data_IF_505158028424
#
_entry.id   IF_505158028424
#
_cell.length_a   1.000
_cell.length_b   1.000
_cell.length_c   1.000
_cell.angle_alpha   90.00
_cell.angle_beta   90.00
_cell.angle_gamma   90.00
#
_symmetry.space_group_name_H-M   'P 1'
#
loop_
_entity.id
_entity.type
_entity.pdbx_description
1 polymer ?
#
# COMPACT_ATOMS: atom_id res chain seq x y z
N UNK A 1 17.76 -15.57 -10.03
CA UNK A 1 18.40 -14.50 -8.55
C UNK A 1 18.39 -13.13 -9.09
N UNK A 2 18.33 -12.44 -9.96
CA UNK A 2 17.77 -10.98 -9.91
C UNK A 2 16.75 -10.68 -10.38
N UNK A 3 16.03 -11.30 -10.48
CA UNK A 3 14.77 -10.88 -10.59
C UNK A 3 13.55 -10.99 -9.35
N UNK A 4 13.99 -11.66 -8.47
CA UNK A 4 13.58 -11.77 -6.53
C UNK A 4 13.56 -10.22 -6.39
N UNK A 5 14.96 -9.81 -6.28
CA UNK A 5 14.88 -8.70 -5.67
C UNK A 5 14.79 -7.29 -6.05
N UNK A 6 14.27 -7.47 -7.41
CA UNK A 6 13.64 -6.76 -8.48
C UNK A 6 12.21 -6.32 -7.90
N UNK A 7 11.79 -7.17 -7.96
CA UNK A 7 10.21 -7.55 -7.19
C UNK A 7 10.36 -7.01 -5.92
N UNK A 8 11.18 -7.32 -4.85
CA UNK A 8 11.14 -6.70 -3.42
C UNK A 8 11.47 -5.22 -3.18
N UNK A 9 12.21 -5.24 -4.11
CA UNK A 9 12.48 -3.39 -4.24
C UNK A 9 11.12 -2.83 -4.54
N UNK A 10 10.90 -3.25 -5.52
CA UNK A 10 9.23 -2.94 -6.16
C UNK A 10 8.28 -3.03 -5.00
N UNK A 11 8.17 -3.60 -4.43
CA UNK A 11 7.39 -3.78 -3.18
C UNK A 11 7.16 -3.24 -1.80
N UNK A 12 8.86 -3.06 -2.06
CA UNK A 12 8.89 -1.67 -0.95
C UNK A 12 8.60 -0.29 -1.52
N UNK A 13 9.27 -0.38 -2.73
CA UNK A 13 8.53 0.81 -3.12
C UNK A 13 7.15 1.42 -3.19
N UNK A 14 6.39 0.05 -3.71
CA UNK A 14 5.26 0.39 -3.51
C UNK A 14 4.44 0.65 -2.19
N UNK A 15 4.87 -0.05 -0.88
CA UNK A 15 4.45 0.17 0.07
C UNK A 15 4.73 1.68 0.58
N UNK A 16 6.16 2.27 -0.01
CA UNK A 16 6.32 3.29 0.49
C UNK A 16 5.22 4.95 -0.18
N UNK A 17 5.01 4.53 -1.23
CA UNK A 17 4.13 5.30 -2.16
C UNK A 17 2.91 5.25 -1.44
N UNK A 18 2.45 3.70 -1.07
CA UNK A 18 1.05 3.81 -0.28
C UNK A 18 0.77 4.43 0.63
N UNK A 19 1.76 4.27 1.30
CA UNK A 19 1.80 5.04 2.56
C UNK A 19 1.86 6.02 2.76
N UNK A 20 2.37 7.44 1.38
CA UNK A 20 2.25 8.55 1.55
C UNK A 20 1.17 9.28 1.09
N UNK A 21 0.67 8.26 0.11
CA UNK A 21 -0.80 8.83 -0.15
C UNK A 21 -1.87 8.59 0.68
N UNK A 22 -1.72 7.19 1.93
CA UNK A 22 -2.92 7.63 2.27
C UNK A 22 -2.73 8.28 3.78
N UNK A 23 -1.29 8.70 3.73
CA UNK A 23 -1.10 10.13 4.98
C UNK A 23 -1.81 11.55 4.26
N UNK A 24 -1.48 11.87 3.05
CA UNK A 24 -2.38 12.77 2.74
C UNK A 24 -3.50 12.42 2.20
N UNK A 25 -3.90 11.54 2.23
CA UNK A 25 -5.69 11.48 2.28
C UNK A 25 -5.92 11.61 3.34
N UNK A 26 -5.52 11.10 4.09
CA UNK A 26 -5.83 10.99 5.79
C UNK A 26 -5.92 12.97 6.21
N UNK A 27 -5.03 13.18 5.66
CA UNK A 27 -4.79 14.84 5.80
C UNK A 27 -5.98 15.58 5.29
N UNK A 28 -6.30 15.48 4.29
CA UNK A 28 -7.43 15.85 3.55
C UNK A 28 -8.74 15.41 4.15
N UNK A 29 -9.09 14.18 4.71
CA UNK A 29 -10.45 13.85 5.08
C UNK A 29 -10.30 14.36 6.26
N UNK A 30 -9.23 14.56 7.26
CA UNK A 30 -9.35 15.78 8.20
C UNK A 30 -9.78 17.18 8.07
N UNK A 31 -8.61 17.54 7.37
CA UNK A 31 -9.00 19.15 6.90
C UNK A 31 -10.69 19.36 6.44
N UNK A 32 -11.08 18.29 5.69
CA UNK A 32 -12.66 18.36 4.72
C UNK A 32 -13.91 18.55 6.28
N UNK A 33 -13.59 17.58 7.39
CA UNK A 33 -14.17 17.49 8.18
C UNK A 33 -14.29 18.85 9.33
N UNK A 34 -13.29 19.44 9.63
CA UNK A 34 -13.08 20.05 10.30
C UNK A 34 -13.34 21.66 9.99
N UNK A 35 -13.15 21.95 8.29
CA UNK A 35 -13.65 22.57 7.98
C UNK A 35 -15.22 23.52 7.65
N UNK A 36 -15.93 22.58 7.79
CA UNK A 36 -17.40 22.44 8.43
C UNK A 36 -18.22 22.43 6.73
N UNK A 37 -17.72 22.45 5.74
CA UNK A 37 -18.41 21.78 4.48
C UNK A 37 -18.39 20.10 4.22
N UNK A 38 -19.49 20.22 5.25
CA UNK A 38 -19.54 18.24 5.42
C UNK A 38 -20.72 17.72 4.25
N UNK A 39 -20.38 18.31 2.95
CA UNK A 39 -21.01 17.52 2.24
C UNK A 39 -20.45 16.23 1.86
N UNK A 40 -20.89 15.08 1.89
CA UNK A 40 -20.75 13.81 1.74
C UNK A 40 -19.72 13.34 0.43
N UNK A 41 -19.66 14.46 -0.82
CA UNK A 41 -19.30 14.38 -1.72
C UNK A 41 -17.70 14.80 -1.41
N UNK A 42 -17.45 15.69 -0.75
CA UNK A 42 -16.11 16.21 -0.86
C UNK A 42 -15.60 15.41 0.40
N UNK A 43 -15.97 14.26 0.90
CA UNK A 43 -14.99 13.44 1.71
C UNK A 43 -14.85 11.72 0.94
N UNK A 44 -16.02 11.90 0.00
CA UNK A 44 -15.96 10.46 -0.63
C UNK A 44 -14.58 10.72 -1.81
N UNK A 45 -14.08 11.83 -2.18
CA UNK A 45 -13.15 11.13 -3.69
C UNK A 45 -12.14 11.32 -2.27
N UNK A 46 -11.28 11.91 -1.26
CA UNK A 46 -10.56 11.35 -0.39
C UNK A 46 -10.68 10.20 0.17
N UNK A 47 -11.26 9.31 0.77
CA UNK A 47 -12.04 7.89 1.35
C UNK A 47 -11.61 7.11 0.10
N UNK A 48 -12.05 7.42 -1.01
CA UNK A 48 -12.02 6.46 -2.79
C UNK A 48 -10.14 6.32 -2.55
N UNK A 49 -9.32 7.82 -2.28
CA UNK A 49 -7.94 7.67 -2.74
C UNK A 49 -6.97 7.00 -1.79
N UNK A 50 -8.27 7.36 -0.49
CA UNK A 50 -7.36 6.39 0.44
C UNK A 50 -7.43 4.42 0.95
N UNK A 51 -8.35 4.46 0.04
CA UNK A 51 -8.67 2.76 -0.03
C UNK A 51 -7.77 2.27 -1.10
N UNK A 52 -7.42 3.52 -2.32
CA UNK A 52 -6.57 2.96 -2.94
C UNK A 52 -5.27 2.86 -2.39
N UNK A 53 -4.69 3.54 -1.95
CA UNK A 53 -3.31 3.88 -1.37
C UNK A 53 -3.21 2.98 -0.04
N UNK A 54 -4.25 2.20 0.45
CA UNK A 54 -4.65 0.90 1.03
C UNK A 54 -4.36 -0.33 0.49
N UNK A 55 -4.99 -0.46 -1.08
CA UNK A 55 -5.26 -1.43 -1.77
C UNK A 55 -3.54 -1.54 -2.43
N UNK A 56 -2.93 -0.49 -2.54
CA UNK A 56 -1.86 -0.33 -3.57
C UNK A 56 -0.32 -1.36 -2.18
N UNK A 57 -0.57 -1.08 -0.78
CA UNK A 57 0.01 -1.55 0.22
C UNK A 57 0.15 -2.40 0.45
N UNK A 58 -0.98 -3.25 0.45
CA UNK A 58 -1.62 -4.53 0.59
C UNK A 58 -1.10 -5.31 -0.32
N UNK A 59 -1.23 -5.28 -1.73
CA UNK A 59 -0.68 -5.71 -2.91
C UNK A 59 1.10 -6.03 -2.83
N UNK A 60 1.00 -4.69 -2.23
CA UNK A 60 3.12 -4.77 -2.40
C UNK A 60 3.12 -5.76 -1.57
N UNK A 61 2.75 -5.52 -0.35
CA UNK A 61 2.97 -6.66 1.29
C UNK A 61 2.89 -8.18 0.45
N UNK A 62 1.88 -8.33 -0.40
CA UNK A 62 1.49 -10.01 -0.50
C UNK A 62 2.67 -10.22 -1.62
N UNK A 63 3.15 -9.10 -2.09
CA UNK A 63 4.35 -9.79 -3.51
C UNK A 63 5.86 -9.66 -2.80
N UNK A 64 5.59 -9.07 -1.08
CA UNK A 64 6.76 -9.56 -0.46
C UNK A 64 6.41 -10.89 0.68
N UNK A 65 5.40 -11.16 0.55
CA UNK A 65 5.09 -12.29 1.80
C UNK A 65 5.24 -13.44 0.42
N UNK A 66 4.70 -13.66 -0.82
CA UNK A 66 5.25 -14.61 -2.04
C UNK A 66 6.29 -15.02 -2.25
N UNK A 67 7.20 -13.59 -2.24
CA UNK A 67 8.72 -13.46 -2.15
C UNK A 67 9.22 -14.55 -0.97
N UNK A 68 9.31 -14.08 0.12
CA UNK A 68 9.10 -15.00 1.30
C UNK A 68 9.09 -16.41 1.20
N UNK A 69 7.81 -16.96 0.98
CA UNK A 69 7.21 -18.05 0.91
C UNK A 69 8.06 -18.83 -0.41
N UNK A 70 8.36 -18.36 -1.09
CA UNK A 70 8.89 -19.20 -2.63
C UNK A 70 10.25 -19.38 -1.78
N UNK A 71 10.79 -18.24 -1.56
CA UNK A 71 12.35 -18.44 -0.58
C UNK A 71 12.29 -19.58 0.56
N UNK A 72 11.33 -19.65 1.54
CA UNK A 72 10.99 -21.06 2.65
C UNK A 72 10.81 -21.79 1.74
N UNK A 73 10.07 -22.38 0.76
CA UNK A 73 9.68 -23.72 0.21
C UNK A 73 10.88 -24.33 -0.59
N UNK A 74 12.11 -22.84 -1.53
CA UNK A 74 13.46 -23.27 -2.07
C UNK A 74 14.21 -23.63 -1.12
N UNK A 75 14.23 -23.12 0.26
CA UNK A 75 15.36 -23.40 0.93
C UNK A 75 14.68 -24.93 1.87
N UNK A 76 13.94 -25.42 1.90
CA UNK A 76 13.26 -26.51 2.31
C UNK A 76 13.45 -27.75 1.61
N UNK A 77 13.26 -27.65 -0.03
CA UNK A 77 13.52 -28.88 -0.63
C UNK A 77 14.96 -28.68 -0.67
N UNK A 78 15.68 -28.09 -0.48
CA UNK A 78 16.85 -28.60 -0.17
C UNK A 78 17.93 -28.82 0.87
N UNK A 79 17.04 -28.90 1.86
CA UNK A 79 17.36 -29.55 3.23
C UNK A 79 17.05 -30.98 3.43
#
# INVERSE_FOLDING_TARGET
MMSTISALNSGIAGIQRGVAMAEKSAATIASTTTSGSGNPTDVAEPLVELMMARLQVEASAKVVETISDTIGTLINTTA
#
